data_IF_236382356342
#
_entry.id   IF_236382356342
#
_cell.length_a   1.000
_cell.length_b   1.000
_cell.length_c   1.000
_cell.angle_alpha   90.00
_cell.angle_beta   90.00
_cell.angle_gamma   90.00
#
_symmetry.space_group_name_H-M   'P 1'
#
loop_
_entity.id
_entity.type
_entity.pdbx_description
1 polymer ?
#
# COMPACT_ATOMS: atom_id res chain seq x y z
N UNK A 1 -2.21 4.85 -4.94
CA UNK A 1 -3.66 3.75 -6.38
C UNK A 1 -3.47 2.56 -5.64
N UNK A 2 -4.89 2.06 -5.45
CA UNK A 2 -5.39 0.78 -4.57
C UNK A 2 -6.41 0.34 -5.56
N UNK A 3 -6.02 -0.83 -5.34
CA UNK A 3 -7.27 -2.00 -5.81
C UNK A 3 -7.16 -3.79 -4.81
N UNK A 4 -8.48 -4.44 -5.29
CA UNK A 4 -8.41 -5.42 -4.52
C UNK A 4 -6.95 -5.77 -4.25
N UNK A 5 -6.29 -6.04 -5.24
CA UNK A 5 -4.96 -6.97 -5.46
C UNK A 5 -3.70 -6.42 -5.53
N UNK A 6 -3.55 -5.02 -5.83
CA UNK A 6 -2.72 -4.06 -5.72
C UNK A 6 -2.80 -3.15 -4.78
N UNK A 7 -2.02 -2.64 -4.39
CA UNK A 7 -1.89 -1.29 -3.81
C UNK A 7 -0.25 0.08 -4.03
N UNK A 8 -0.53 0.62 -4.54
CA UNK A 8 0.92 1.51 -4.67
C UNK A 8 0.47 2.88 -3.71
N UNK A 9 1.64 3.33 -3.43
CA UNK A 9 2.10 4.26 -2.74
C UNK A 9 3.40 4.36 -2.37
N UNK A 10 3.53 5.99 -1.79
CA UNK A 10 4.81 6.95 -1.44
C UNK A 10 4.93 6.66 0.04
N UNK A 11 6.11 6.17 0.66
CA UNK A 11 6.47 6.13 2.16
C UNK A 11 7.51 6.65 2.62
N UNK A 12 8.01 7.42 3.49
CA UNK A 12 9.40 8.12 3.99
C UNK A 12 9.53 6.31 3.93
N UNK A 13 11.22 5.92 3.80
CA UNK A 13 11.59 4.70 4.11
C UNK A 13 12.79 4.47 4.18
N UNK A 14 13.98 5.20 3.89
CA UNK A 14 15.04 5.06 3.46
C UNK A 14 15.26 6.14 4.49
N UNK A 15 15.91 5.57 5.94
CA UNK A 15 16.50 6.25 6.78
C UNK A 15 18.09 6.56 6.26
N UNK A 16 18.55 7.95 6.38
CA UNK A 16 19.60 8.80 5.79
C UNK A 16 19.93 9.29 7.23
N UNK A 17 20.27 8.93 8.36
CA UNK A 17 20.40 9.18 9.01
C UNK A 17 21.55 10.39 9.44
N UNK A 18 22.11 10.30 8.60
CA UNK A 18 23.57 11.47 8.34
C UNK A 18 24.11 12.65 7.58
N UNK A 19 22.22 12.05 6.78
CA UNK A 19 22.31 13.20 5.75
C UNK A 19 23.06 13.19 4.04
N UNK A 20 24.08 12.32 4.39
CA UNK A 20 25.39 12.32 3.24
C UNK A 20 24.98 11.74 2.13
N UNK A 21 24.00 11.50 1.92
CA UNK A 21 22.94 10.92 1.03
C UNK A 21 22.31 11.88 -0.04
N UNK A 22 22.78 12.34 -1.37
CA UNK A 22 22.16 12.79 -1.97
C UNK A 22 20.57 12.29 -3.12
N UNK A 23 19.76 11.98 -2.07
CA UNK A 23 18.66 11.11 -2.31
C UNK A 23 17.59 11.57 -1.68
N UNK A 24 16.46 11.38 -1.94
CA UNK A 24 15.22 11.28 -0.99
C UNK A 24 15.00 10.51 -0.22
N UNK A 25 14.36 9.93 0.93
CA UNK A 25 13.52 9.26 1.65
C UNK A 25 13.01 8.43 1.67
N UNK A 26 11.84 9.42 0.35
CA UNK A 26 11.14 8.58 -0.02
C UNK A 26 10.93 7.87 -0.80
N UNK A 27 10.22 6.44 -0.74
CA UNK A 27 10.31 5.46 -1.41
C UNK A 27 9.02 5.10 -1.98
N UNK A 28 8.37 5.16 -3.13
CA UNK A 28 7.48 4.46 -4.21
C UNK A 28 7.62 2.65 -4.06
N UNK A 29 6.13 2.32 -3.49
CA UNK A 29 6.27 1.14 -3.29
C UNK A 29 4.87 0.60 -3.73
N UNK A 30 5.03 -0.41 -4.57
CA UNK A 30 3.29 -1.41 -4.88
C UNK A 30 3.59 -2.45 -4.30
N UNK A 31 2.58 -3.03 -3.80
CA UNK A 31 2.15 -4.67 -3.00
C UNK A 31 1.30 -5.02 -4.17
N UNK A 32 1.39 -6.22 -4.71
CA UNK A 32 1.07 -7.11 -5.50
C UNK A 32 0.75 -8.44 -5.19
N UNK A 33 -0.79 -9.18 -5.70
CA UNK A 33 -1.24 -10.31 -5.87
C UNK A 33 -1.03 -11.11 -7.02
N UNK A 34 -0.22 -11.80 -7.63
CA UNK A 34 -0.71 -12.44 -8.72
C UNK A 34 0.28 -13.31 -8.57
N UNK A 35 -0.40 -14.97 -9.26
CA UNK A 35 -0.09 -16.42 -8.85
C UNK A 35 0.39 -17.01 -8.06
N UNK A 36 -0.55 -16.48 -6.67
CA UNK A 36 -0.85 -17.24 -5.54
C UNK A 36 0.12 -16.42 -4.80
N UNK A 37 1.03 -15.47 -5.00
CA UNK A 37 2.38 -14.49 -4.68
C UNK A 37 1.94 -13.65 -4.24
N UNK A 38 2.35 -12.82 -3.30
CA UNK A 38 2.47 -11.89 -2.69
C UNK A 38 3.74 -11.07 -3.02
N UNK A 39 4.20 -10.08 -4.08
CA UNK A 39 5.22 -9.29 -4.39
C UNK A 39 5.08 -8.05 -3.97
N UNK A 40 6.07 -7.73 -3.34
CA UNK A 40 6.80 -6.36 -3.32
C UNK A 40 7.49 -5.94 -4.58
N UNK A 41 7.22 -4.27 -5.34
CA UNK A 41 8.16 -3.66 -5.83
C UNK A 41 8.36 -2.94 -5.57
N UNK A 42 9.39 -2.32 -6.12
CA UNK A 42 9.86 -0.61 -5.15
C UNK A 42 10.69 -0.18 -6.18
N UNK A 43 10.68 0.82 -6.13
CA UNK A 43 11.06 2.10 -7.13
C UNK A 43 12.39 2.96 -6.40
N UNK A 44 13.73 3.58 -6.78
CA UNK A 44 14.54 3.96 -6.19
C UNK A 44 14.34 5.40 -6.56
N UNK A 45 13.44 5.82 -7.23
CA UNK A 45 12.77 7.45 -7.23
C UNK A 45 11.38 7.76 -7.61
N UNK A 46 10.85 8.83 -7.19
CA UNK A 46 9.71 9.19 -7.53
C UNK A 46 9.14 9.17 -8.33
N UNK A 47 9.82 9.73 -9.61
CA UNK A 47 8.79 9.89 -11.06
C UNK A 47 9.82 8.79 -11.87
N UNK A 48 9.39 7.30 -11.78
CA UNK A 48 9.90 6.85 -12.26
C UNK A 48 8.98 6.34 -13.83
N UNK A 49 10.13 6.23 -14.52
CA UNK A 49 9.68 5.82 -15.76
C UNK A 49 9.45 4.29 -16.35
N UNK A 50 8.92 4.33 -17.25
CA UNK A 50 8.73 2.63 -17.68
C UNK A 50 10.29 2.22 -18.31
N UNK A 51 11.48 2.59 -18.13
CA UNK A 51 13.11 2.44 -18.07
C UNK A 51 13.37 2.33 -16.60
N UNK A 52 13.06 2.78 -15.55
CA UNK A 52 13.49 2.94 -14.45
C UNK A 52 13.57 1.04 -13.80
N UNK A 53 14.82 0.83 -13.10
CA UNK A 53 15.00 -0.56 -12.26
C UNK A 53 14.24 -0.71 -11.54
N UNK A 54 13.60 -1.81 -11.11
CA UNK A 54 12.59 -1.76 -10.23
C UNK A 54 12.95 -2.96 -9.40
N UNK A 55 12.95 -2.75 -8.19
CA UNK A 55 13.46 -4.30 -7.59
C UNK A 55 12.27 -5.29 -6.90
N UNK A 56 11.89 -6.28 -7.48
CA UNK A 56 11.16 -6.91 -7.39
C UNK A 56 11.22 -8.30 -6.14
N UNK A 57 10.84 -8.35 -5.00
CA UNK A 57 10.97 -9.17 -4.18
C UNK A 57 9.61 -10.36 -3.71
N UNK A 58 9.39 -11.41 -4.07
CA UNK A 58 8.75 -12.26 -3.91
C UNK A 58 8.73 -12.05 -1.95
N UNK A 59 7.50 -11.66 -1.16
CA UNK A 59 7.30 -12.01 0.33
C UNK A 59 6.95 -12.81 0.49
N UNK A 60 5.48 -13.73 0.10
CA UNK A 60 5.45 -14.98 0.54
C UNK A 60 4.61 -15.44 -0.32
N UNK A 61 4.53 -16.86 -0.59
CA UNK A 61 3.97 -17.86 -1.81
C UNK A 61 2.54 -18.91 -0.56
N UNK A 62 2.00 -19.37 -1.64
CA UNK A 62 0.95 -20.05 -1.00
C UNK A 62 -0.13 -19.51 -0.83
N UNK A 63 -0.10 -18.22 -1.05
CA UNK A 63 -1.48 -17.26 -0.76
C UNK A 63 -2.88 -17.53 -1.59
N UNK A 64 -3.52 -18.64 -0.57
CA UNK A 64 -5.19 -19.04 -1.52
C UNK A 64 -5.50 -17.43 -2.14
N UNK A 65 -5.40 -16.41 -1.19
CA UNK A 65 -6.53 -14.76 -1.40
C UNK A 65 -5.61 -13.92 -0.56
N UNK A 66 -5.74 -12.46 -1.61
CA UNK A 66 -5.22 -11.26 -1.19
C UNK A 66 -6.19 -10.43 -1.12
N UNK A 67 -6.43 -9.27 -0.66
CA UNK A 67 -7.37 -8.42 -0.77
C UNK A 67 -7.08 -7.49 0.65
N UNK A 68 -6.87 -5.85 -0.43
CA UNK A 68 -7.24 -4.62 -0.21
C UNK A 68 -8.23 -4.16 0.19
N UNK A 69 -8.55 -3.53 1.13
CA UNK A 69 -9.93 -2.62 1.54
C UNK A 69 -9.39 -1.18 2.24
N UNK A 70 -9.92 -0.05 1.67
CA UNK A 70 -9.55 1.05 2.02
C UNK A 70 -10.57 2.05 2.75
N UNK A 71 -10.59 2.28 4.49
CA UNK A 71 -11.08 3.19 5.04
C UNK A 71 -11.06 4.43 4.69
N UNK A 72 -12.76 4.87 4.44
CA UNK A 72 -12.42 6.47 3.87
C UNK A 72 -12.83 7.41 4.97
N UNK A 73 -13.01 8.52 4.44
CA UNK A 73 -13.23 9.87 5.90
C UNK A 73 -14.54 9.43 6.36
N UNK A 74 -15.48 9.04 5.88
CA UNK A 74 -16.85 8.69 6.61
C UNK A 74 -16.54 6.94 7.30
N UNK A 75 -16.01 6.22 7.33
CA UNK A 75 -15.98 5.23 7.83
C UNK A 75 -15.85 4.13 7.12
N UNK A 76 -16.48 4.70 5.84
CA UNK A 76 -16.51 3.34 5.02
C UNK A 76 -15.74 2.47 4.12
N UNK A 77 -15.85 1.36 4.30
CA UNK A 77 -15.17 0.37 3.51
C UNK A 77 -15.24 0.82 1.91
N UNK A 78 -14.03 0.92 1.19
CA UNK A 78 -13.78 0.76 -0.39
C UNK A 78 -12.88 -0.14 -0.94
N UNK A 79 -13.36 -0.79 -1.89
CA UNK A 79 -12.38 -2.36 -2.66
C UNK A 79 -11.13 -1.63 -3.63
N UNK A 80 -11.66 -0.13 -3.83
CA UNK A 80 -10.62 0.61 -4.79
C UNK A 80 -10.23 2.19 -4.53
N UNK A 81 -9.07 2.78 -4.24
CA UNK A 81 -8.62 3.66 -4.23
C UNK A 81 -8.00 5.18 -4.95
N UNK A 82 -8.28 5.77 -5.39
CA UNK A 82 -9.35 6.48 -4.95
C UNK A 82 -10.62 6.16 -5.02
N UNK A 83 -11.47 6.71 -4.81
CA UNK A 83 -12.56 6.00 -5.20
C UNK A 83 -13.05 6.70 -6.47
N UNK A 84 -14.01 6.50 -7.63
CA UNK A 84 -14.03 6.42 -8.94
C UNK A 84 -14.78 8.13 -9.19
N UNK A 85 -15.63 8.27 -8.48
CA UNK A 85 -16.34 9.22 -7.63
C UNK A 85 -15.59 10.94 -7.41
N UNK A 86 -14.18 9.87 -6.69
CA UNK A 86 -13.67 10.92 -6.10
C UNK A 86 -12.22 10.94 -6.14
N UNK A 87 -11.77 11.70 -7.74
CA UNK A 87 -10.60 11.64 -8.14
C UNK A 87 -9.57 12.64 -7.41
N UNK A 88 -10.22 13.46 -6.53
CA UNK A 88 -9.34 14.35 -5.49
C UNK A 88 -9.39 13.71 -4.16
N UNK A 89 -9.31 12.68 -3.82
CA UNK A 89 -9.56 12.13 -2.22
C UNK A 89 -8.17 11.92 -2.15
N UNK A 90 -8.04 12.81 -0.41
CA UNK A 90 -6.64 12.22 0.49
C UNK A 90 -6.81 11.02 0.79
N UNK A 91 -5.48 10.85 1.30
CA UNK A 91 -5.06 9.31 1.71
C UNK A 91 -6.41 8.53 2.32
N UNK A 92 -6.52 7.49 2.74
CA UNK A 92 -7.52 6.80 3.37
C UNK A 92 -7.07 6.69 4.33
N UNK A 93 -8.30 6.46 5.56
CA UNK A 93 -7.74 6.41 6.99
C UNK A 93 -7.09 5.43 7.36
N UNK A 94 -7.53 4.10 7.03
CA UNK A 94 -7.13 3.35 7.22
C UNK A 94 -6.43 2.08 5.89
N UNK A 95 -5.85 0.57 5.92
CA UNK A 95 -5.92 0.32 4.78
C UNK A 95 -6.18 -1.24 5.90
N UNK A 96 -7.32 -1.90 5.26
CA UNK A 96 -7.30 -3.43 5.95
C UNK A 96 -6.49 -4.34 5.00
N UNK A 97 -6.27 -4.80 5.09
CA UNK A 97 -5.12 -6.35 4.36
C UNK A 97 -5.87 -7.50 5.25
N UNK A 98 -6.77 -8.37 3.73
CA UNK A 98 -6.94 -9.86 4.50
C UNK A 98 -6.57 -11.15 3.31
N UNK A 99 -4.96 -11.60 3.95
CA UNK A 99 -4.74 -13.19 3.27
C UNK A 99 -5.59 -14.16 3.73
N UNK A 100 -5.43 -14.89 3.12
CA UNK A 100 -5.80 -16.43 3.53
C UNK A 100 -5.08 -17.66 2.66
N UNK A 101 -4.21 -17.99 3.78
CA UNK A 101 -2.88 -18.95 3.73
C UNK A 101 -3.04 -19.63 3.46
N UNK A 102 -2.73 -20.81 2.90
CA UNK A 102 -3.13 -22.63 2.60
C UNK A 102 -2.83 -23.32 4.51
N UNK A 103 -1.91 -22.99 5.04
CA UNK A 103 -1.85 -23.77 6.28
C UNK A 103 -1.96 -22.91 7.60
N UNK A 104 -2.70 -21.51 7.36
CA UNK A 104 -3.10 -21.15 8.37
C UNK A 104 -4.14 -20.10 8.43
N UNK A 105 -4.96 -20.43 7.45
CA UNK A 105 -6.13 -19.41 7.25
C UNK A 105 -6.18 -18.37 7.20
N UNK A 106 -7.33 -17.82 7.51
CA UNK A 106 -7.19 -15.93 7.23
C UNK A 106 -7.31 -15.30 8.17
N UNK A 107 -6.07 -14.69 7.84
CA UNK A 107 -5.50 -13.10 8.86
C UNK A 107 -5.77 -12.05 7.82
N UNK A 108 -6.26 -11.22 8.97
CA UNK A 108 -6.52 -9.69 8.67
C UNK A 108 -6.04 -8.38 9.25
N UNK A 109 -5.56 -7.72 9.04
CA UNK A 109 -4.71 -6.39 9.54
C UNK A 109 -5.23 -5.47 9.39
N UNK A 110 -5.15 -3.97 10.20
CA UNK A 110 -6.18 -2.76 9.59
C UNK A 110 -4.25 -1.92 9.77
N UNK A 111 -3.94 -1.47 9.24
CA UNK A 111 -3.23 -0.22 9.40
C UNK A 111 -3.51 1.30 9.20
N UNK A 112 -3.26 1.65 10.31
CA UNK A 112 -4.19 3.49 10.34
C UNK A 112 -2.87 4.49 9.55
N UNK A 113 -3.31 5.05 8.43
CA UNK A 113 -2.51 6.00 8.32
C UNK A 113 -2.62 7.31 8.58
N UNK A 114 -1.53 7.68 8.88
CA UNK A 114 -0.92 8.98 9.97
C UNK A 114 -1.29 10.31 7.96
N UNK A 115 -2.08 11.34 9.14
CA UNK A 115 -2.12 12.31 8.18
C UNK A 115 -3.66 12.88 8.12
N UNK A 116 -4.58 12.01 8.45
CA UNK A 116 -6.03 12.35 8.64
C UNK A 116 -6.28 13.32 9.64
N UNK A 117 -6.62 14.22 9.96
CA UNK A 117 -7.48 14.46 11.05
C UNK A 117 -8.43 13.89 11.03
N UNK A 118 -8.13 12.93 12.62
CA UNK A 118 -9.41 12.76 13.54
C UNK A 118 -10.92 14.01 13.39
N UNK A 119 -11.95 13.92 12.25
CA UNK A 119 -12.83 14.55 13.10
C UNK A 119 -13.16 14.20 14.25
N UNK A 120 -12.93 15.58 14.93
CA UNK A 120 -14.07 15.21 16.55
C UNK A 120 -15.13 15.19 16.69
N UNK A 121 -15.95 13.60 17.16
CA UNK A 121 -17.22 13.29 17.18
C UNK A 121 -17.72 14.58 18.10
N UNK A 122 -18.77 15.40 17.70
CA UNK A 122 -19.79 16.21 18.32
C UNK A 122 -20.58 15.39 19.60
#
# INVERSE_FOLDING_TARGET
MGTPKSVTFTHAGLSNPLGQLNRTTLQRTRYEFTKNTLIRITWPVLDATSATPMDKRQLLDSVNELHFDYLDSKGHLQSIWPPLDQLNAILPRAVRISLTLANWGKITEIYLIAGQPLEKSN
#
